data_IF_231606017656
#
_entry.id   IF_231606017656
#
_cell.length_a   1.000
_cell.length_b   1.000
_cell.length_c   1.000
_cell.angle_alpha   90.00
_cell.angle_beta   90.00
_cell.angle_gamma   90.00
#
_symmetry.space_group_name_H-M   'P 1'
#
loop_
_entity.id
_entity.type
_entity.pdbx_description
1 polymer ?
#
# COMPACT_ATOMS: atom_id res chain seq x y z
N UNK A 1 2.48 2.65 20.28
CA UNK A 1 2.07 0.80 20.15
C UNK A 1 3.13 0.00 20.82
N UNK A 2 2.58 -0.64 22.10
CA UNK A 2 3.37 -1.26 22.89
C UNK A 2 4.34 -2.44 21.81
N UNK A 3 5.56 -2.46 22.15
CA UNK A 3 6.18 -3.52 21.23
C UNK A 3 6.45 -3.15 19.98
N UNK A 4 5.74 -2.12 19.55
CA UNK A 4 6.59 -1.41 17.91
C UNK A 4 8.31 -1.59 17.87
N UNK A 5 8.67 -2.16 16.25
CA UNK A 5 9.95 -2.63 15.91
C UNK A 5 10.29 -0.79 16.08
N UNK A 6 11.94 -1.12 16.69
CA UNK A 6 13.31 0.10 16.88
C UNK A 6 13.04 0.67 15.21
N UNK A 7 12.95 -0.26 14.71
CA UNK A 7 13.82 0.22 13.15
C UNK A 7 12.23 0.37 11.88
N UNK A 8 12.19 1.27 11.10
CA UNK A 8 11.27 0.91 10.49
C UNK A 8 11.10 0.00 9.63
N UNK A 9 9.58 -0.86 9.64
CA UNK A 9 9.79 -2.24 8.86
C UNK A 9 9.17 -1.78 7.31
N UNK A 10 8.63 -0.36 7.19
CA UNK A 10 8.10 -0.48 5.89
C UNK A 10 10.04 0.98 5.32
N UNK A 11 9.91 0.23 4.13
CA UNK A 11 11.01 1.04 3.23
C UNK A 11 10.65 2.37 2.71
N UNK A 12 9.61 2.13 2.09
CA UNK A 12 8.87 3.06 0.95
C UNK A 12 7.55 2.65 0.28
N UNK A 13 6.80 3.86 0.25
CA UNK A 13 5.81 3.05 -0.92
C UNK A 13 6.27 3.99 -2.16
N UNK A 14 6.32 3.64 -3.45
CA UNK A 14 6.52 4.29 -4.70
C UNK A 14 6.07 3.37 -6.00
N UNK A 15 5.61 4.21 -7.27
CA UNK A 15 5.57 3.58 -8.32
C UNK A 15 6.50 2.64 -8.64
N UNK A 16 6.60 1.77 -8.97
CA UNK A 16 7.36 0.39 -9.63
C UNK A 16 7.03 -0.54 -10.78
N UNK A 17 8.22 0.14 -11.62
CA UNK A 17 8.16 -0.19 -13.17
C UNK A 17 9.44 -0.06 -13.93
N UNK A 18 9.30 -1.27 -14.90
CA UNK A 18 11.01 -1.18 -15.82
C UNK A 18 11.53 0.47 -16.46
N UNK A 19 10.16 1.44 -16.28
CA UNK A 19 10.15 2.73 -17.11
C UNK A 19 10.76 4.18 -15.87
N UNK A 20 10.38 3.57 -14.80
CA UNK A 20 10.20 4.65 -13.46
C UNK A 20 11.26 3.80 -12.66
N UNK A 21 12.18 2.77 -12.21
CA UNK A 21 12.61 2.16 -11.54
C UNK A 21 11.90 1.15 -11.05
N UNK A 22 12.49 0.37 -10.51
CA UNK A 22 11.54 -0.93 -9.74
C UNK A 22 11.55 -0.97 -8.24
N UNK A 23 12.80 -0.45 -7.43
CA UNK A 23 13.07 -0.26 -6.34
C UNK A 23 12.55 1.18 -5.71
N UNK A 24 13.14 1.88 -6.16
CA UNK A 24 13.46 3.25 -6.48
C UNK A 24 12.85 3.94 -7.26
N UNK A 25 12.34 5.29 -7.26
CA UNK A 25 11.78 6.05 -7.86
C UNK A 25 13.01 6.90 -8.61
N UNK A 26 12.67 6.62 -10.18
CA UNK A 26 13.72 7.79 -10.95
C UNK A 26 12.97 8.76 -11.20
N UNK A 27 13.26 9.91 -10.66
CA UNK A 27 12.81 11.33 -10.61
C UNK A 27 12.38 12.56 -10.20
N UNK A 28 12.28 13.75 -10.09
CA UNK A 28 12.30 14.67 -9.16
C UNK A 28 10.66 14.69 -8.44
N UNK A 29 10.90 15.25 -7.44
CA UNK A 29 9.60 15.47 -6.51
C UNK A 29 9.22 17.21 -6.66
N UNK A 30 8.28 17.42 -7.69
CA UNK A 30 8.01 18.58 -7.86
C UNK A 30 7.54 19.68 -6.76
N UNK A 31 6.63 18.90 -5.64
CA UNK A 31 5.86 20.05 -4.41
C UNK A 31 5.65 18.51 -4.17
N UNK A 32 5.26 19.35 -2.45
CA UNK A 32 5.09 18.64 -1.01
C UNK A 32 3.87 19.96 0.02
N UNK A 33 3.01 19.58 -0.56
CA UNK A 33 1.95 20.46 0.30
C UNK A 33 1.21 19.62 1.38
N UNK A 34 1.61 20.64 2.49
CA UNK A 34 -0.05 20.32 3.50
C UNK A 34 -1.46 20.55 2.94
N UNK A 35 -2.16 19.79 2.91
CA UNK A 35 -4.16 20.62 2.47
C UNK A 35 -4.80 20.48 3.53
N UNK A 36 -4.53 19.99 4.37
CA UNK A 36 -4.95 20.17 6.03
C UNK A 36 -4.44 19.36 6.92
N UNK A 37 -4.77 20.33 8.33
CA UNK A 37 -4.73 19.27 9.69
C UNK A 37 -5.99 19.44 10.62
N UNK A 38 -6.15 18.68 11.01
CA UNK A 38 -7.24 18.72 11.64
C UNK A 38 -7.23 18.07 12.91
N UNK A 39 -8.52 17.74 14.00
CA UNK A 39 -8.29 16.71 15.46
C UNK A 39 -8.48 15.33 15.03
N UNK A 40 -8.68 15.06 13.53
CA UNK A 40 -8.60 13.39 13.58
C UNK A 40 -7.58 13.16 12.20
N UNK A 41 -7.09 13.79 11.26
CA UNK A 41 -5.73 13.71 10.26
C UNK A 41 -5.50 14.62 10.15
N UNK A 42 -4.15 14.17 9.52
CA UNK A 42 -3.41 15.26 8.10
C UNK A 42 -3.49 14.66 6.70
N UNK A 43 -3.28 15.41 6.12
CA UNK A 43 -3.13 15.66 4.56
C UNK A 43 -2.62 16.24 4.27
N UNK A 44 -1.63 15.01 3.22
CA UNK A 44 -0.44 15.83 2.65
C UNK A 44 -0.24 15.17 0.94
N UNK A 45 -0.23 16.03 -0.08
CA UNK A 45 0.10 15.53 -1.38
C UNK A 45 1.55 15.98 -1.95
N UNK A 46 1.86 14.52 -2.54
CA UNK A 46 2.90 14.95 -3.17
C UNK A 46 2.93 14.85 -4.34
N UNK A 47 3.36 15.26 -5.17
CA UNK A 47 3.78 15.88 -6.71
C UNK A 47 4.61 14.81 -7.16
N UNK A 48 5.03 13.96 -7.95
CA UNK A 48 6.61 13.94 -8.67
C UNK A 48 6.49 13.27 -9.88
N UNK A 49 6.98 14.09 -10.72
CA UNK A 49 8.04 13.71 -12.13
C UNK A 49 9.12 13.02 -12.42
N UNK A 50 8.59 11.44 -12.85
CA UNK A 50 9.31 10.60 -13.08
C UNK A 50 9.53 10.46 -14.28
N UNK A 51 11.18 9.50 -14.61
CA UNK A 51 11.09 9.19 -16.09
C UNK A 51 10.05 8.93 -16.70
N UNK A 52 10.30 9.25 -18.37
CA UNK A 52 9.35 8.88 -19.19
C UNK A 52 7.91 9.40 -18.79
N UNK A 53 8.15 10.73 -18.65
CA UNK A 53 7.38 11.85 -18.47
C UNK A 53 6.15 11.28 -17.32
N UNK A 54 5.93 10.80 -16.50
CA UNK A 54 4.72 10.20 -15.68
C UNK A 54 4.84 11.31 -14.84
N UNK A 55 3.55 12.04 -14.81
CA UNK A 55 3.67 13.07 -13.93
C UNK A 55 2.62 11.82 -12.67
N UNK A 56 2.77 11.41 -11.68
CA UNK A 56 1.83 10.88 -10.25
C UNK A 56 1.86 11.95 -9.36
N UNK A 57 0.56 12.13 -9.03
CA UNK A 57 -0.28 12.76 -7.14
C UNK A 57 -0.03 11.75 -6.53
N UNK A 58 0.48 11.93 -5.50
CA UNK A 58 -0.29 11.01 -4.76
C UNK A 58 -1.06 12.18 -3.39
N UNK A 59 -2.15 11.66 -3.30
CA UNK A 59 -2.63 12.49 -1.34
C UNK A 59 -2.69 11.43 -0.38
N UNK A 60 -2.21 11.69 0.24
CA UNK A 60 -2.03 10.70 1.65
C UNK A 60 -3.00 11.51 3.08
N UNK A 61 -3.75 10.85 3.25
CA UNK A 61 -4.23 11.35 4.51
C UNK A 61 -4.29 10.32 5.65
N UNK A 62 -3.55 10.97 7.01
CA UNK A 62 -3.09 9.91 7.99
C UNK A 62 -4.20 10.22 8.82
N UNK A 63 -4.26 8.91 9.31
CA UNK A 63 -5.21 8.90 10.70
C UNK A 63 -4.30 8.54 11.85
N UNK A 64 -4.74 8.36 12.93
CA UNK A 64 -3.94 7.80 14.26
C UNK A 64 -3.56 6.36 14.24
N UNK A 65 -4.34 5.34 13.28
CA UNK A 65 -3.77 4.20 13.24
C UNK A 65 -3.74 3.51 11.63
N UNK A 66 -3.93 4.32 10.86
CA UNK A 66 -4.19 4.08 9.11
C UNK A 66 -4.06 5.21 8.18
N UNK A 67 -3.92 4.87 7.21
CA UNK A 67 -3.29 6.34 6.24
C UNK A 67 -3.65 5.52 4.92
N UNK A 68 -5.09 6.76 4.33
CA UNK A 68 -5.38 6.37 3.12
C UNK A 68 -4.65 6.89 1.87
N UNK A 69 -4.03 6.21 0.55
CA UNK A 69 -3.74 6.98 -0.59
C UNK A 69 -4.50 7.27 -1.65
N UNK A 70 -4.34 8.18 -2.05
CA UNK A 70 -5.61 8.51 -3.42
C UNK A 70 -4.32 9.07 -4.59
N UNK A 71 -4.33 8.23 -5.76
CA UNK A 71 -3.41 8.42 -6.55
C UNK A 71 -4.15 8.70 -8.22
N UNK A 72 -3.23 9.83 -8.60
CA UNK A 72 -3.62 10.13 -9.91
C UNK A 72 -2.11 10.08 -10.70
N UNK A 73 -2.56 9.44 -12.25
CA UNK A 73 -1.04 9.57 -13.04
C UNK A 73 -1.70 10.49 -14.33
N UNK A 74 -0.94 10.87 -14.79
CA UNK A 74 -1.13 12.11 -15.53
C UNK A 74 -1.18 11.19 -17.37
N UNK A 75 -0.94 9.64 -17.57
CA UNK A 75 -1.03 8.53 -18.87
C UNK A 75 -0.97 7.49 -18.11
N UNK A 76 -1.47 6.21 -18.98
CA UNK A 76 -1.58 5.24 -18.64
C UNK A 76 0.42 4.22 -19.15
N UNK A 77 0.19 3.29 -18.68
CA UNK A 77 1.58 2.65 -18.72
C UNK A 77 2.43 1.81 -17.64
N UNK A 78 1.96 2.98 -16.26
CA UNK A 78 1.96 2.16 -14.75
C UNK A 78 0.86 1.42 -14.39
N UNK A 79 1.74 0.63 -13.45
CA UNK A 79 0.49 -0.91 -13.06
C UNK A 79 0.36 -0.33 -11.28
N UNK A 80 1.92 -0.43 -11.19
CA UNK A 80 2.01 -0.40 -9.81
C UNK A 80 2.47 1.13 -9.19
N UNK A 81 1.07 1.58 -8.89
CA UNK A 81 1.71 3.02 -8.15
C UNK A 81 2.16 2.92 -6.67
N UNK A 82 2.01 2.12 -5.53
CA UNK A 82 2.27 2.20 -4.46
C UNK A 82 2.95 0.83 -3.67
N UNK A 83 3.99 0.61 -4.32
CA UNK A 83 4.69 -0.66 -3.85
C UNK A 83 5.48 -0.41 -2.73
N UNK A 84 4.83 -1.19 -1.82
CA UNK A 84 5.27 -1.45 -0.13
C UNK A 84 6.41 -2.26 -0.33
N UNK A 85 7.70 -1.98 0.11
CA UNK A 85 8.89 -2.30 0.28
C UNK A 85 9.51 -2.48 1.25
N UNK A 86 9.35 -4.24 2.05
CA UNK A 86 9.74 -3.98 3.86
C UNK A 86 10.86 -3.61 3.93
N UNK A 87 11.78 -3.67 5.36
CA UNK A 87 12.67 -3.82 5.84
C UNK A 87 13.25 -5.19 6.68
N UNK A 88 12.04 -6.02 7.13
CA UNK A 88 12.26 -6.30 8.06
C UNK A 88 11.12 -8.10 7.46
N UNK A 89 11.96 -9.51 7.74
CA UNK A 89 11.29 -10.38 8.13
C UNK A 89 9.52 -10.52 8.12
N UNK A 90 8.90 -10.86 7.53
CA UNK A 90 7.34 -11.21 7.88
C UNK A 90 7.27 -12.38 7.23
N UNK A 91 5.34 -12.61 7.33
CA UNK A 91 4.60 -13.82 6.84
C UNK A 91 3.31 -12.45 5.89
N UNK A 92 3.18 -13.38 4.41
CA UNK A 92 2.73 -12.50 3.54
C UNK A 92 1.12 -13.24 3.88
N UNK A 93 0.05 -12.97 3.69
CA UNK A 93 -1.15 -13.35 2.73
C UNK A 93 -2.30 -12.31 2.51
N UNK A 94 -2.43 -12.96 1.42
CA UNK A 94 -4.06 -12.11 0.93
C UNK A 94 -5.56 -12.67 0.88
N UNK A 95 -6.64 -11.80 0.46
CA UNK A 95 -7.57 -12.45 0.32
C UNK A 95 -7.89 -13.49 -0.59
N UNK A 96 -7.06 -13.78 -0.67
CA UNK A 96 -7.39 -15.45 -1.59
C UNK A 96 -6.70 -16.62 -0.80
N UNK A 97 -6.25 -16.33 0.05
CA UNK A 97 -5.33 -17.27 0.57
C UNK A 97 -4.04 -17.54 0.61
N UNK A 98 -3.68 -16.79 -0.59
CA UNK A 98 -2.04 -16.87 -0.74
C UNK A 98 -1.29 -16.98 0.25
N UNK A 99 -0.27 -17.59 0.10
CA UNK A 99 0.84 -16.68 1.28
C UNK A 99 2.29 -16.68 0.80
N UNK A 100 3.22 -16.71 1.59
CA UNK A 100 4.82 -16.26 1.22
C UNK A 100 5.15 -15.76 2.38
N UNK A 101 6.53 -16.29 2.39
CA UNK A 101 7.50 -15.44 3.51
C UNK A 101 8.27 -14.33 2.84
N UNK A 102 8.23 -13.27 3.48
CA UNK A 102 9.14 -12.14 2.87
C UNK A 102 10.29 -12.06 3.85
N UNK A 103 11.30 -12.34 3.26
CA UNK A 103 12.80 -12.92 3.93
C UNK A 103 14.13 -12.40 2.74
N UNK A 104 13.45 -11.43 1.59
CA UNK A 104 14.80 -11.23 0.47
C UNK A 104 15.42 -12.49 -0.18
N UNK A 105 14.83 -13.57 0.01
CA UNK A 105 15.40 -14.30 -0.92
C UNK A 105 14.37 -15.14 -2.07
N UNK A 106 13.12 -14.83 -1.90
CA UNK A 106 11.92 -15.09 -3.28
C UNK A 106 12.10 -14.75 -4.44
N UNK A 107 11.37 -15.28 -5.54
CA UNK A 107 11.31 -14.90 -6.74
C UNK A 107 9.98 -14.96 -7.02
N UNK A 108 8.73 -14.61 -6.55
CA UNK A 108 7.80 -14.36 -6.74
C UNK A 108 6.70 -15.53 -6.19
N UNK A 109 7.49 -16.47 -5.05
CA UNK A 109 6.60 -17.63 -4.69
C UNK A 109 5.34 -17.95 -5.13
N UNK A 110 5.14 -18.05 -6.04
CA UNK A 110 4.22 -18.22 -6.72
C UNK A 110 2.78 -17.61 -6.20
N UNK A 111 3.06 -16.14 -5.74
CA UNK A 111 1.56 -15.40 -5.63
C UNK A 111 1.45 -14.45 -6.50
N UNK A 112 2.16 -14.04 -7.74
CA UNK A 112 2.44 -13.20 -8.56
C UNK A 112 0.93 -13.56 -9.66
N UNK A 113 0.40 -12.86 -9.72
CA UNK A 113 -0.75 -13.00 -10.67
C UNK A 113 -1.94 -14.27 -10.76
N UNK A 114 -1.94 -14.56 -9.38
CA UNK A 114 -3.10 -15.62 -8.72
C UNK A 114 -4.12 -14.93 -8.16
N UNK A 115 -4.12 -13.87 -7.66
CA UNK A 115 -4.80 -12.52 -6.72
C UNK A 115 -5.62 -11.86 -7.70
N UNK A 116 -6.58 -12.20 -8.62
CA UNK A 116 -7.29 -11.34 -9.59
C UNK A 116 -8.40 -10.48 -8.45
N UNK A 117 -8.59 -9.20 -8.77
CA UNK A 117 -9.63 -8.48 -8.24
C UNK A 117 -9.25 -8.42 -7.16
N UNK A 118 -8.13 -7.98 -6.31
CA UNK A 118 -7.81 -8.25 -4.67
C UNK A 118 -8.30 -7.58 -3.96
N UNK A 119 -8.81 -7.87 -3.09
CA UNK A 119 -9.91 -7.14 -1.80
C UNK A 119 -8.68 -6.50 -0.56
N UNK A 120 -7.96 -7.47 -0.13
CA UNK A 120 -6.92 -6.63 0.45
C UNK A 120 -5.21 -7.85 0.70
N UNK A 121 -4.32 -7.55 1.26
CA UNK A 121 -3.18 -8.41 1.59
C UNK A 121 -2.40 -8.05 3.10
N UNK A 122 -2.28 -8.65 3.39
CA UNK A 122 -1.96 -8.56 5.44
C UNK A 122 0.09 -8.66 5.11
N UNK A 123 0.70 -8.25 5.68
CA UNK A 123 1.57 -8.73 6.14
C UNK A 123 2.37 -8.70 8.06
N UNK A 124 2.41 -9.60 8.73
CA UNK A 124 2.95 -9.93 9.73
C UNK A 124 3.85 -10.79 10.86
N UNK A 125 4.24 -10.39 11.97
CA UNK A 125 4.83 -10.85 12.64
C UNK A 125 4.85 -10.67 13.63
N UNK A 126 5.40 -11.32 14.44
CA UNK A 126 5.20 -11.43 16.53
C UNK A 126 5.49 -9.95 16.99
N UNK A 127 5.87 -8.70 16.29
CA UNK A 127 5.99 -7.73 16.60
C UNK A 127 5.21 -6.01 15.86
N UNK A 128 4.95 -6.55 15.07
CA UNK A 128 4.65 -5.87 13.89
C UNK A 128 3.47 -6.38 12.94
N UNK A 129 2.53 -5.63 12.40
CA UNK A 129 1.73 -6.21 11.20
C UNK A 129 0.85 -4.76 10.56
N UNK A 130 0.67 -4.92 9.73
CA UNK A 130 -0.08 -4.53 8.56
C UNK A 130 -1.27 -4.83 7.61
N UNK A 131 -2.13 -4.16 7.36
CA UNK A 131 -2.91 -4.59 6.48
C UNK A 131 -2.89 -3.14 5.22
N UNK A 132 -3.25 -3.84 3.97
CA UNK A 132 -3.41 -2.83 2.79
C UNK A 132 -5.11 -3.62 2.05
N UNK A 133 -5.53 -2.23 2.30
CA UNK A 133 -7.11 -2.65 1.61
C UNK A 133 -7.03 -1.62 0.23
N UNK A 134 -7.68 -2.29 -0.82
CA UNK A 134 -8.18 -2.06 -2.27
C UNK A 134 -9.62 -1.18 -1.89
N UNK A 135 -9.82 0.07 -1.74
CA UNK A 135 -10.59 1.16 -1.75
C UNK A 135 -11.19 1.36 -2.80
N UNK A 136 -10.26 1.12 -4.02
CA UNK A 136 -10.77 1.13 -5.43
C UNK A 136 -10.41 -0.39 -5.93
N UNK A 137 -11.17 -0.39 -7.38
CA UNK A 137 -10.75 -1.73 -7.78
C UNK A 137 -9.40 -1.65 -8.54
N UNK A 138 -8.54 -2.79 -8.15
CA UNK A 138 -7.14 -3.38 -9.00
C UNK A 138 -7.55 -4.36 -9.71
N UNK A 139 -6.67 -4.93 -10.78
CA UNK A 139 -6.10 -6.05 -11.72
C UNK A 139 -6.31 -7.16 -11.11
N UNK A 140 -5.08 -6.98 -10.15
CA UNK A 140 -4.21 -8.01 -10.04
C UNK A 140 -3.35 -7.65 -8.38
N UNK A 141 -2.58 -8.48 -8.07
CA UNK A 141 -1.63 -8.59 -7.07
C UNK A 141 -0.30 -8.95 -7.20
N UNK A 142 0.97 -7.61 -7.44
CA UNK A 142 2.43 -8.32 -7.60
C UNK A 142 3.26 -8.03 -6.28
N UNK A 143 3.74 -9.51 -6.12
CA UNK A 143 4.49 -9.75 -5.23
C UNK A 143 6.04 -9.30 -5.60
N UNK A 144 7.35 -9.16 -4.90
CA UNK A 144 8.74 -9.50 -5.16
C UNK A 144 9.69 -9.59 -4.03
N UNK A 145 10.08 -10.82 -4.24
CA UNK A 145 11.21 -10.61 -2.92
C UNK A 145 12.62 -11.29 -3.10
N UNK A 146 13.24 -11.01 -4.21
CA UNK A 146 14.26 -11.24 -4.84
C UNK A 146 15.37 -10.13 -4.95
N UNK A 147 16.68 -10.34 -4.22
CA UNK A 147 17.77 -9.78 -4.90
C UNK A 147 18.05 -8.36 -3.83
N UNK A 148 18.07 -8.85 -2.45
CA UNK A 148 18.31 -8.41 -1.63
C UNK A 148 18.04 -6.31 -1.39
N UNK A 149 16.51 -6.29 -1.68
CA UNK A 149 16.09 -5.22 -2.41
C UNK A 149 14.57 -5.44 -0.87
N UNK A 150 14.24 -6.33 -0.41
CA UNK A 150 13.36 -6.74 0.35
C UNK A 150 12.00 -7.02 0.09
N UNK A 151 11.13 -7.47 0.59
CA UNK A 151 9.34 -7.75 -0.30
C UNK A 151 8.72 -6.35 -0.38
N UNK A 152 8.79 -6.61 -1.93
CA UNK A 152 7.72 -5.77 -2.78
C UNK A 152 6.69 -6.38 -2.78
N UNK A 153 5.18 -5.36 -2.91
CA UNK A 153 4.24 -5.61 -2.62
C UNK A 153 3.13 -5.08 -2.91
N UNK A 154 2.62 -4.84 -4.12
CA UNK A 154 1.72 -3.79 -5.05
C UNK A 154 0.22 -4.21 -5.15
N UNK A 155 -0.73 -3.60 -5.27
CA UNK A 155 -2.07 -3.76 -6.31
C UNK A 155 -1.56 -3.12 -7.44
N UNK A 156 -1.54 -3.69 -8.46
CA UNK A 156 -1.61 -3.47 -10.09
C UNK A 156 -3.18 -2.83 -10.74
N UNK A 157 -2.92 -2.15 -11.31
CA UNK A 157 -3.98 -1.40 -12.41
C UNK A 157 -4.08 -0.74 -13.06
N UNK A 158 -4.39 -0.77 -14.60
CA UNK A 158 -4.59 -0.19 -15.55
C UNK A 158 -4.70 1.39 -15.39
N UNK A 159 -5.62 1.55 -14.33
CA UNK A 159 -6.26 3.18 -14.32
C UNK A 159 -5.63 4.27 -14.20
N UNK A 160 -5.65 5.18 -14.36
CA UNK A 160 -4.59 6.52 -13.94
C UNK A 160 -5.82 7.31 -12.74
N UNK A 161 -6.32 7.01 -12.72
CA UNK A 161 -7.48 8.14 -11.96
C UNK A 161 -7.97 7.44 -10.64
N UNK A 162 -9.04 7.65 -9.39
CA UNK A 162 -9.51 7.01 -9.09
C UNK A 162 -9.18 6.13 -7.87
N UNK A 163 -7.61 6.01 -8.13
CA UNK A 163 -6.72 5.10 -7.50
C UNK A 163 -6.66 5.08 -5.96
N UNK A 164 -7.30 4.41 -5.09
CA UNK A 164 -7.32 4.72 -3.34
C UNK A 164 -7.28 3.32 -2.79
N UNK A 165 -6.31 3.22 -1.92
CA UNK A 165 -5.88 2.03 -0.98
C UNK A 165 -5.47 2.70 0.47
N UNK A 166 -5.54 1.65 1.68
CA UNK A 166 -5.35 1.88 3.01
C UNK A 166 -4.43 0.83 3.03
N UNK A 167 -3.22 1.76 4.36
CA UNK A 167 -2.44 1.06 4.86
C UNK A 167 -3.27 1.13 6.54
N UNK A 168 -3.31 -0.17 6.85
CA UNK A 168 -3.60 0.10 8.37
C UNK A 168 -2.78 -0.93 9.43
N UNK A 169 -2.06 0.29 10.35
CA UNK A 169 -1.41 -0.13 11.54
C UNK A 169 -1.14 -1.01 12.83
N UNK A 170 -1.03 -2.18 13.03
CA UNK A 170 -1.23 -2.81 14.17
C UNK A 170 0.08 -3.13 14.93
N UNK A 171 -0.14 -3.63 15.94
CA UNK A 171 1.05 -4.82 17.00
C UNK A 171 1.64 -6.01 15.84
N UNK A 172 2.10 -6.96 16.70
CA UNK A 172 2.15 -8.37 16.25
C UNK A 172 0.64 -8.81 16.17
N UNK A 173 1.17 -10.01 14.68
CA UNK A 173 -0.66 -10.34 14.59
C UNK A 173 -0.03 -11.74 14.01
N UNK A 174 -0.68 -12.83 14.81
CA UNK A 174 -0.33 -14.59 14.52
C UNK A 174 -0.68 -14.66 13.09
N UNK A 175 -2.08 -14.85 12.19
CA UNK A 175 -2.06 -14.74 11.20
C UNK A 175 -2.96 -13.29 10.64
N UNK A 176 -3.58 -13.50 9.48
CA UNK A 176 -4.42 -12.18 8.77
C UNK A 176 -5.53 -11.91 9.12
N UNK A 177 -6.46 -12.42 10.05
CA UNK A 177 -7.21 -12.04 10.36
C UNK A 177 -8.11 -10.60 10.54
N UNK A 178 -6.76 -10.12 10.68
CA UNK A 178 -7.40 -8.63 10.95
C UNK A 178 -7.05 -7.76 10.07
N UNK A 179 -6.51 -8.28 8.79
CA UNK A 179 -6.77 -7.62 7.78
C UNK A 179 -8.51 -8.06 6.96
N UNK A 180 -9.07 -8.90 7.31
CA UNK A 180 -10.38 -9.37 6.87
C UNK A 180 -11.41 -8.10 7.68
N UNK A 181 -11.31 -7.84 8.96
CA UNK A 181 -11.82 -7.10 9.79
C UNK A 181 -11.65 -5.67 9.24
N UNK A 182 -10.09 -4.99 8.93
CA UNK A 182 -10.40 -4.07 8.28
C UNK A 182 -11.08 -3.45 7.10
N UNK A 183 -10.21 -4.79 6.17
CA UNK A 183 -11.62 -4.47 4.80
C UNK A 183 -12.87 -4.11 5.44
N UNK A 184 -13.45 -5.32 5.87
CA UNK A 184 -14.89 -4.81 6.34
C UNK A 184 -15.15 -3.24 6.96
N UNK A 185 -14.58 -3.09 7.62
CA UNK A 185 -14.43 -1.52 8.53
C UNK A 185 -14.60 -0.56 7.18
N UNK A 186 -13.49 -0.42 6.41
CA UNK A 186 -13.05 0.73 5.57
C UNK A 186 -13.66 0.16 4.45
N UNK A 187 -13.65 -0.81 3.54
CA UNK A 187 -14.57 -1.01 2.30
C UNK A 187 -16.62 -0.80 2.64
N UNK A 188 -16.71 -0.50 3.91
CA UNK A 188 -18.52 -0.28 3.86
C UNK A 188 -18.34 0.59 5.11
N UNK A 189 -17.94 2.07 4.60
CA UNK A 189 -17.72 3.28 5.71
C UNK A 189 -19.53 3.52 6.29
N UNK A 190 -19.46 3.22 7.49
CA UNK A 190 -20.90 3.74 7.81
C UNK A 190 -21.55 4.91 7.49
N UNK A 191 -22.98 4.80 6.97
CA UNK A 191 -23.72 5.92 6.56
C UNK A 191 -24.08 6.81 7.83
N UNK A 192 -23.51 7.82 8.16
CA UNK A 192 -23.92 8.47 9.18
C UNK A 192 -25.11 8.78 8.88
N UNK A 193 -26.23 8.62 9.39
CA UNK A 193 -27.52 9.67 9.34
C UNK A 193 -27.75 10.41 10.46
N UNK A 194 -27.48 11.68 9.86
CA UNK A 194 -28.09 13.20 10.84
C UNK A 194 -29.43 13.20 10.97
N UNK A 195 -29.82 12.99 11.94
CA UNK A 195 -31.80 13.41 12.15
C UNK A 195 -31.57 15.17 12.25
N UNK A 196 -31.93 15.64 11.62
CA UNK A 196 -32.58 17.21 11.97
C UNK A 196 -33.51 16.71 13.08
N UNK A 197 -32.90 17.65 14.46
CA UNK A 197 -33.58 18.04 15.63
C UNK A 197 -34.44 19.07 14.77
#
# INVERSE_FOLDING_TARGET
MPNAPKQSFLRSLGVSSAQTGWVDEIGEVEAIKCLSINAVSVVIQVVKQLRGNFRVVRTFTFYPRYFVVEIEANKPGIHNYSRAYYLLPCRFTDDKGNEAVVDGKGEGEGVIGKNLQPKWYAVYSDNWAHSCIALSQFDNLTYWDAGGNWGGIAFGTGQTKGIRLAYVLHTGQKDATFALWDYERLAKPPKVVISAQ
#
